data_IF_433210647245
#
_entry.id   IF_433210647245
#
_cell.length_a   1.000
_cell.length_b   1.000
_cell.length_c   1.000
_cell.angle_alpha   90.00
_cell.angle_beta   90.00
_cell.angle_gamma   90.00
#
_symmetry.space_group_name_H-M   'P 1'
#
loop_
_entity.id
_entity.type
_entity.pdbx_description
1 polymer ?
#
# COMPACT_ATOMS: atom_id res chain seq x y z
N UNK A 1 -16.60 -13.38 4.13
CA UNK A 1 -15.12 -12.69 3.59
C UNK A 1 -14.65 -14.29 3.22
N UNK A 2 -14.38 -15.17 3.43
CA UNK A 2 -13.82 -16.55 3.17
C UNK A 2 -15.13 -16.78 1.69
N UNK A 3 -15.78 -16.94 2.09
CA UNK A 3 -16.95 -17.22 0.62
C UNK A 3 -16.54 -16.61 -0.08
N UNK A 4 -16.30 -15.02 -0.44
CA UNK A 4 -16.31 -14.30 -1.71
C UNK A 4 -14.73 -14.02 -1.81
N UNK A 5 -14.08 -14.43 -1.31
CA UNK A 5 -12.46 -14.87 -1.23
C UNK A 5 -12.07 -16.05 -2.54
N UNK A 6 -13.16 -17.03 -2.26
CA UNK A 6 -13.38 -18.36 -2.59
C UNK A 6 -13.42 -18.03 -4.54
N UNK A 7 -14.90 -17.41 -4.18
CA UNK A 7 -15.63 -17.56 -5.60
C UNK A 7 -14.87 -16.63 -6.60
N UNK A 8 -14.38 -14.95 -5.73
CA UNK A 8 -13.18 -14.23 -6.28
C UNK A 8 -11.95 -15.04 -7.09
N UNK A 9 -11.34 -16.00 -6.53
CA UNK A 9 -10.29 -16.55 -6.77
C UNK A 9 -10.49 -17.62 -8.17
N UNK A 10 -11.48 -17.79 -8.21
CA UNK A 10 -12.11 -19.01 -9.10
C UNK A 10 -12.53 -18.37 -10.37
N UNK A 11 -13.84 -17.60 -10.39
CA UNK A 11 -14.39 -16.28 -11.18
C UNK A 11 -13.11 -15.54 -11.68
N UNK A 12 -11.53 -15.02 -11.35
CA UNK A 12 -10.46 -14.37 -11.58
C UNK A 12 -9.88 -15.00 -12.59
N UNK A 13 -9.79 -16.68 -12.71
CA UNK A 13 -9.01 -17.15 -13.14
C UNK A 13 -7.83 -17.74 -12.40
N UNK A 14 -8.00 -17.67 -10.77
CA UNK A 14 -6.91 -18.06 -10.31
C UNK A 14 -5.78 -16.62 -10.60
N UNK A 15 -5.68 -15.32 -10.47
CA UNK A 15 -5.38 -14.13 -11.00
C UNK A 15 -4.97 -13.61 -9.31
N UNK A 16 -3.91 -14.14 -8.66
CA UNK A 16 -3.83 -13.61 -7.35
C UNK A 16 -3.65 -11.98 -7.30
N UNK A 17 -3.04 -11.37 -8.07
CA UNK A 17 -2.85 -10.06 -8.59
C UNK A 17 -4.24 -9.15 -8.70
N UNK A 18 -5.30 -9.99 -8.89
CA UNK A 18 -6.79 -9.49 -9.53
C UNK A 18 -7.34 -8.58 -7.99
N UNK A 19 -7.98 -7.56 -8.37
CA UNK A 19 -8.82 -6.57 -7.37
C UNK A 19 -9.51 -7.57 -6.01
N UNK A 20 -10.33 -8.35 -7.17
CA UNK A 20 -10.90 -8.69 -5.62
C UNK A 20 -9.96 -9.98 -5.17
N UNK A 21 -8.82 -10.80 -5.24
CA UNK A 21 -8.29 -11.32 -4.48
C UNK A 21 -7.48 -10.37 -4.00
N UNK A 22 -6.65 -9.09 -3.98
CA UNK A 22 -6.20 -8.38 -3.29
C UNK A 22 -6.80 -7.81 -2.18
N UNK A 23 -8.15 -7.79 -2.14
CA UNK A 23 -9.28 -7.10 -1.01
C UNK A 23 -9.22 -8.31 -0.19
N UNK A 24 -10.41 -9.39 -0.93
CA UNK A 24 -10.78 -10.34 -0.12
C UNK A 24 -9.76 -11.38 1.05
N UNK A 25 -8.06 -11.41 0.38
CA UNK A 25 -7.57 -12.25 0.73
C UNK A 25 -7.49 -11.98 2.01
N UNK A 26 -6.54 -11.06 2.56
CA UNK A 26 -6.65 -10.18 4.10
C UNK A 26 -8.03 -10.37 4.62
N UNK A 27 -8.70 -9.53 4.17
CA UNK A 27 -9.67 -9.57 5.14
C UNK A 27 -10.29 -11.05 5.88
N UNK A 28 -10.45 -11.76 4.73
CA UNK A 28 -10.75 -13.59 5.15
C UNK A 28 -9.70 -14.43 6.35
N UNK A 29 -8.18 -13.84 5.92
CA UNK A 29 -7.29 -13.91 7.15
C UNK A 29 -7.69 -12.95 8.54
N UNK A 30 -8.08 -12.00 8.11
CA UNK A 30 -8.49 -10.82 9.70
C UNK A 30 -9.92 -11.71 10.10
N UNK A 31 -10.63 -12.38 9.32
CA UNK A 31 -11.79 -12.77 9.79
C UNK A 31 -11.43 -14.49 10.34
N UNK A 32 -10.86 -15.33 10.17
CA UNK A 32 -10.05 -16.64 10.46
C UNK A 32 -9.48 -15.81 11.89
N UNK A 33 -8.35 -15.12 11.66
CA UNK A 33 -7.83 -15.16 12.99
C UNK A 33 -8.97 -14.18 13.95
N UNK A 34 -10.36 -13.52 13.51
CA UNK A 34 -11.04 -13.24 14.82
C UNK A 34 -11.33 -14.17 15.24
N UNK A 35 -12.04 -15.25 14.90
CA UNK A 35 -12.69 -16.42 15.24
C UNK A 35 -11.38 -17.06 15.88
N UNK A 36 -10.42 -16.84 15.68
CA UNK A 36 -9.77 -18.03 17.06
C UNK A 36 -9.69 -16.57 18.25
N UNK A 37 -10.08 -15.44 17.83
CA UNK A 37 -9.96 -14.86 19.34
C UNK A 37 -11.55 -14.34 19.84
N UNK A 38 -11.91 -14.62 19.62
CA UNK A 38 -13.43 -14.36 19.69
C UNK A 38 -13.63 -14.57 21.62
N UNK A 39 -13.28 -15.79 21.97
CA UNK A 39 -13.35 -16.59 23.07
C UNK A 39 -12.66 -15.32 24.51
N UNK A 40 -11.29 -15.23 23.58
CA UNK A 40 -9.96 -14.85 24.71
C UNK A 40 -10.35 -12.84 24.38
N UNK A 41 -11.59 -12.34 23.58
CA UNK A 41 -11.74 -11.01 23.66
C UNK A 41 -13.00 -10.81 23.71
N UNK A 42 -14.03 -11.74 24.19
CA UNK A 42 -15.47 -12.00 24.33
C UNK A 42 -16.23 -10.75 22.98
N UNK A 43 -16.06 -11.39 21.94
CA UNK A 43 -16.23 -10.78 20.98
C UNK A 43 -17.98 -11.30 20.15
N UNK A 44 -18.80 -10.22 20.16
CA UNK A 44 -20.52 -10.75 19.42
C UNK A 44 -20.27 -10.25 18.38
N UNK A 45 -19.93 -10.49 16.90
CA UNK A 45 -20.21 -9.61 15.75
C UNK A 45 -21.86 -9.68 15.46
N UNK A 46 -22.35 -8.24 15.75
CA UNK A 46 -24.01 -8.14 15.63
C UNK A 46 -24.17 -8.14 13.83
N UNK A 47 -25.12 -8.47 13.98
CA UNK A 47 -25.66 -8.34 12.04
C UNK A 47 -25.90 -7.25 11.67
N UNK A 48 -25.73 -6.12 12.28
CA UNK A 48 -25.83 -4.51 11.40
C UNK A 48 -24.31 -4.80 11.18
N UNK A 49 -23.37 -5.03 11.49
CA UNK A 49 -22.01 -5.77 11.16
C UNK A 49 -21.54 -6.13 9.66
N UNK A 50 -22.19 -7.28 10.16
CA UNK A 50 -21.95 -8.33 8.77
C UNK A 50 -23.01 -7.65 7.69
N UNK A 51 -24.15 -7.36 7.90
CA UNK A 51 -25.07 -6.56 6.94
C UNK A 51 -23.99 -5.53 6.47
N UNK A 52 -23.39 -4.67 6.83
CA UNK A 52 -22.65 -3.25 6.16
C UNK A 52 -21.59 -3.83 5.44
N UNK A 53 -20.06 -4.88 6.31
CA UNK A 53 -19.12 -5.51 5.67
C UNK A 53 -19.86 -6.43 4.13
N UNK A 54 -21.16 -7.10 4.01
CA UNK A 54 -21.29 -8.04 2.91
C UNK A 54 -22.14 -6.91 2.11
N UNK A 55 -23.00 -6.10 2.02
CA UNK A 55 -23.37 -4.96 1.35
C UNK A 55 -22.44 -4.34 0.56
N UNK A 56 -21.14 -3.60 1.53
CA UNK A 56 -20.08 -3.00 0.70
C UNK A 56 -19.17 -3.73 -0.08
N UNK A 57 -19.06 -4.87 0.76
CA UNK A 57 -18.05 -5.89 -0.15
C UNK A 57 -18.91 -6.68 -1.66
N UNK A 58 -20.20 -6.69 -1.66
CA UNK A 58 -20.87 -6.94 -2.62
C UNK A 58 -20.61 -6.15 -3.79
N UNK A 59 -21.22 -4.79 -3.40
CA UNK A 59 -20.73 -3.53 -4.11
C UNK A 59 -19.70 -3.33 -5.04
N UNK A 60 -18.25 -3.42 -4.03
CA UNK A 60 -16.89 -3.33 -4.72
C UNK A 60 -16.93 -4.65 -5.47
N UNK A 61 -17.59 -5.61 -5.38
CA UNK A 61 -17.20 -6.85 -6.44
C UNK A 61 -18.41 -6.44 -7.82
N UNK A 62 -19.56 -6.24 -7.64
CA UNK A 62 -19.92 -6.10 -8.44
C UNK A 62 -20.05 -4.73 -9.57
N UNK A 63 -18.74 -4.02 -9.10
CA UNK A 63 -18.51 -2.71 -9.77
C UNK A 63 -17.33 -3.18 -10.58
N UNK A 64 -15.99 -4.33 -9.88
CA UNK A 64 -15.20 -4.65 -10.31
C UNK A 64 -15.82 -5.34 -11.43
N UNK A 65 -16.89 -6.42 -11.88
CA UNK A 65 -17.32 -7.14 -12.88
C UNK A 65 -18.11 -6.25 -13.34
N UNK A 66 -18.31 -5.63 -13.26
CA UNK A 66 -18.94 -4.48 -14.54
C UNK A 66 -18.03 -3.41 -15.50
N UNK A 67 -16.85 -3.25 -14.44
CA UNK A 67 -15.75 -2.71 -15.29
C UNK A 67 -15.47 -3.45 -16.30
N UNK A 68 -15.29 -4.99 -15.84
CA UNK A 68 -14.40 -6.04 -16.46
C UNK A 68 -15.11 -6.27 -17.96
N UNK A 69 -17.10 -6.63 -17.52
CA UNK A 69 -17.94 -6.49 -18.95
C UNK A 69 -18.15 -5.27 -19.63
N UNK A 70 -17.63 -4.26 -18.94
CA UNK A 70 -18.02 -2.69 -20.08
C UNK A 70 -16.79 -2.80 -20.87
N UNK A 71 -15.58 -3.33 -20.89
CA UNK A 71 -14.32 -3.01 -21.81
C UNK A 71 -14.46 -4.42 -22.71
N UNK A 72 -15.42 -5.36 -22.56
CA UNK A 72 -16.14 -6.35 -23.86
C UNK A 72 -16.66 -5.62 -24.70
N UNK A 73 -17.98 -4.90 -24.22
CA UNK A 73 -18.79 -4.08 -24.68
C UNK A 73 -18.31 -2.87 -26.06
N UNK A 74 -17.64 -2.20 -24.99
CA UNK A 74 -16.68 -1.24 -25.94
C UNK A 74 -16.20 -1.65 -26.87
N UNK A 75 -15.42 -2.21 -26.87
CA UNK A 75 -14.55 -3.64 -28.03
C UNK A 75 -15.20 -4.19 -29.04
N UNK A 76 -16.22 -4.87 -28.60
CA UNK A 76 -17.04 -5.58 -29.47
C UNK A 76 -18.07 -5.06 -29.94
N UNK A 77 -17.93 -4.29 -31.16
CA UNK A 77 -18.72 -4.49 -32.08
C UNK A 77 -19.67 -5.48 -32.95
N UNK A 78 -19.29 -6.59 -32.06
CA UNK A 78 -19.67 -8.12 -32.64
C UNK A 78 -19.03 -8.90 -31.77
N UNK A 79 -20.28 -9.66 -31.33
CA UNK A 79 -20.53 -10.51 -30.32
C UNK A 79 -19.44 -11.84 -30.76
N UNK A 80 -18.66 -11.65 -30.27
CA UNK A 80 -17.25 -13.06 -30.14
C UNK A 80 -17.69 -13.79 -29.17
N UNK A 81 -18.60 -14.90 -28.61
CA UNK A 81 -18.99 -15.44 -28.50
C UNK A 81 -18.03 -16.34 -27.25
N UNK A 82 -16.68 -16.67 -28.20
CA UNK A 82 -15.29 -17.34 -27.83
C UNK A 82 -14.16 -16.88 -26.96
N UNK A 83 -14.11 -16.19 -26.20
CA UNK A 83 -13.33 -14.94 -25.29
C UNK A 83 -13.46 -15.46 -23.73
N UNK A 84 -14.35 -16.35 -23.64
CA UNK A 84 -13.62 -16.86 -22.27
C UNK A 84 -12.33 -17.17 -21.34
N UNK A 85 -11.67 -18.09 -23.07
CA UNK A 85 -10.66 -18.71 -22.72
C UNK A 85 -9.46 -17.84 -24.31
N UNK A 86 -9.42 -16.84 -23.71
CA UNK A 86 -8.41 -16.15 -24.66
C UNK A 86 -6.69 -16.66 -23.65
N UNK A 87 -6.32 -17.52 -24.53
CA UNK A 87 -4.94 -17.87 -24.57
C UNK A 87 -4.22 -17.01 -24.99
N UNK A 88 -3.92 -15.74 -23.44
CA UNK A 88 -2.79 -14.77 -23.87
C UNK A 88 -1.80 -15.29 -24.35
N UNK A 89 -0.82 -14.49 -25.81
CA UNK A 89 0.18 -14.81 -25.57
C UNK A 89 1.13 -14.02 -24.83
N UNK A 90 2.03 -15.33 -24.19
CA UNK A 90 3.29 -14.59 -23.50
C UNK A 90 3.80 -13.68 -24.00
N UNK A 91 3.66 -12.48 -22.75
CA UNK A 91 4.63 -11.38 -23.27
C UNK A 91 6.28 -11.70 -22.91
N UNK A 92 6.93 -11.28 -24.11
CA UNK A 92 8.01 -11.14 -24.28
C UNK A 92 8.76 -10.02 -23.13
N UNK A 93 8.66 -10.26 -22.32
CA UNK A 93 9.69 -9.37 -20.94
C UNK A 93 11.45 -9.66 -21.90
N UNK A 94 11.83 -7.97 -21.75
CA UNK A 94 13.32 -7.59 -21.62
C UNK A 94 13.66 -6.87 -20.81
N UNK A 95 15.20 -7.64 -20.92
CA UNK A 95 15.83 -7.23 -19.92
C UNK A 95 16.37 -5.74 -19.79
N UNK A 96 15.71 -5.11 -18.37
CA UNK A 96 16.17 -3.60 -18.36
C UNK A 96 18.02 -3.68 -18.34
N UNK A 97 18.57 -2.87 -18.73
CA UNK A 97 19.84 -2.63 -18.39
C UNK A 97 19.80 -1.05 -17.90
N UNK A 98 20.33 -1.40 -17.22
CA UNK A 98 20.62 0.31 -16.45
C UNK A 98 21.93 0.71 -16.32
N UNK A 99 22.49 2.08 -16.63
CA UNK A 99 24.18 2.55 -16.60
C UNK A 99 24.64 2.38 -15.49
N UNK A 100 25.44 1.73 -14.92
CA UNK A 100 26.14 2.18 -13.55
C UNK A 100 26.45 3.16 -13.09
N UNK A 101 26.79 4.35 -13.62
CA UNK A 101 27.02 5.55 -13.04
C UNK A 101 25.55 5.90 -12.77
N UNK A 102 24.35 6.08 -13.31
CA UNK A 102 23.00 6.28 -13.07
C UNK A 102 22.82 5.13 -12.02
N UNK A 103 23.19 4.05 -11.36
CA UNK A 103 22.83 3.66 -10.18
C UNK A 103 23.72 4.30 -8.76
N UNK A 104 24.97 4.39 -9.16
CA UNK A 104 25.57 5.24 -8.06
C UNK A 104 25.44 6.23 -7.80
N UNK A 105 24.85 7.39 -8.74
CA UNK A 105 24.36 8.69 -8.55
C UNK A 105 23.11 8.86 -7.88
N UNK A 106 21.94 7.65 -8.11
CA UNK A 106 20.89 7.55 -7.21
C UNK A 106 20.92 6.93 -5.92
N UNK A 107 22.12 5.77 -5.57
CA UNK A 107 22.95 5.17 -4.67
C UNK A 107 23.41 6.61 -3.71
N UNK A 108 24.14 7.36 -4.22
CA UNK A 108 24.19 8.61 -3.34
C UNK A 108 23.59 10.08 -3.37
N UNK A 109 22.55 10.07 -4.08
CA UNK A 109 21.53 10.77 -3.36
C UNK A 109 20.69 10.12 -2.57
N UNK A 110 20.86 8.72 -2.22
CA UNK A 110 19.52 8.46 -1.37
C UNK A 110 20.96 8.31 0.15
N UNK A 111 21.84 8.11 -0.13
CA UNK A 111 22.67 8.25 0.88
C UNK A 111 22.80 9.27 1.33
N UNK A 112 22.77 10.39 0.99
CA UNK A 112 22.76 11.72 1.08
C UNK A 112 21.50 12.14 2.06
N UNK A 113 20.50 12.30 1.12
CA UNK A 113 18.35 12.09 1.76
C UNK A 113 19.10 11.26 3.54
N UNK A 114 19.08 10.23 2.70
CA UNK A 114 19.46 9.21 4.12
C UNK A 114 20.18 10.08 5.90
N UNK A 115 21.61 10.59 5.15
CA UNK A 115 21.94 11.05 6.48
C UNK A 115 21.62 12.42 6.89
N UNK A 116 20.83 12.84 5.73
CA UNK A 116 19.96 14.88 5.91
C UNK A 116 18.79 14.65 6.63
N UNK A 117 17.79 13.14 6.57
CA UNK A 117 16.77 13.17 7.07
C UNK A 117 17.02 12.99 8.41
N UNK A 118 18.15 12.11 8.84
CA UNK A 118 18.24 11.41 10.14
C UNK A 118 19.02 12.69 10.80
N UNK A 119 19.69 13.51 10.30
CA UNK A 119 20.39 14.48 11.28
C UNK A 119 18.75 15.38 11.53
N UNK A 120 18.21 15.35 10.79
CA UNK A 120 17.07 16.28 10.70
C UNK A 120 16.01 16.20 12.20
N UNK A 121 15.15 14.33 11.72
CA UNK A 121 15.04 13.53 13.20
C UNK A 121 15.70 13.77 14.39
N UNK A 122 16.77 13.67 14.38
CA UNK A 122 17.26 13.72 16.07
C UNK A 122 17.50 15.10 16.40
N UNK A 123 17.64 16.30 15.35
CA UNK A 123 17.45 17.28 15.62
C UNK A 123 16.27 17.87 16.49
N UNK A 124 14.83 17.47 15.74
CA UNK A 124 13.98 17.87 16.07
C UNK A 124 13.57 17.09 17.42
N UNK A 125 14.18 15.86 17.60
CA UNK A 125 13.57 15.14 18.70
C UNK A 125 14.69 15.75 20.11
N UNK A 126 16.07 16.39 19.82
CA UNK A 126 16.63 16.87 20.96
C UNK A 126 15.92 18.17 20.91
N UNK A 127 15.51 18.94 20.38
CA UNK A 127 14.63 20.33 20.25
C UNK A 127 13.83 20.13 21.91
N UNK A 128 13.03 19.01 21.42
CA UNK A 128 11.65 18.76 22.46
C UNK A 128 12.71 17.87 23.83
N UNK A 129 13.32 17.77 24.50
CA UNK A 129 13.99 17.30 25.26
C UNK A 129 14.23 15.95 25.45
N UNK A 130 14.12 15.35 23.52
CA UNK A 130 13.92 13.92 23.86
C UNK A 130 15.75 13.27 23.88
N UNK A 131 16.12 12.82 24.26
CA UNK A 131 17.32 12.38 24.90
C UNK A 131 17.42 11.16 24.89
N UNK A 132 19.04 10.19 23.82
CA UNK A 132 19.06 9.05 24.57
C UNK A 132 19.62 8.05 23.05
N UNK A 133 19.24 7.04 23.00
CA UNK A 133 19.59 6.06 21.81
C UNK A 133 19.05 6.85 20.18
N UNK A 134 19.77 6.14 19.10
CA UNK A 134 19.09 6.77 18.16
C UNK A 134 17.71 5.83 17.85
N UNK A 135 16.97 4.89 18.32
CA UNK A 135 16.31 4.43 18.43
C UNK A 135 14.98 4.94 19.59
N UNK A 136 15.49 5.63 19.94
CA UNK A 136 14.83 6.69 21.11
C UNK A 136 14.07 8.06 20.72
N UNK A 137 15.32 9.03 19.55
CA UNK A 137 15.22 9.74 19.35
C UNK A 137 13.89 9.49 17.54
N UNK A 138 14.23 8.17 17.14
CA UNK A 138 13.47 8.22 16.10
C UNK A 138 11.91 7.81 16.53
N UNK A 139 11.49 7.06 17.37
CA UNK A 139 10.55 6.89 18.25
C UNK A 139 10.18 7.90 18.89
N UNK A 140 10.67 9.39 19.53
CA UNK A 140 10.13 10.30 19.87
C UNK A 140 9.95 11.60 18.83
N UNK A 141 10.93 11.12 17.52
CA UNK A 141 10.20 12.07 16.38
C UNK A 141 8.60 11.27 16.09
N UNK A 142 8.40 9.75 16.01
CA UNK A 142 7.25 10.07 15.46
C UNK A 142 6.42 10.15 16.46
N UNK A 143 6.57 10.12 17.95
CA UNK A 143 5.55 10.30 18.76
C UNK A 143 5.04 11.97 18.52
N UNK A 144 6.07 12.70 18.62
CA UNK A 144 5.99 14.20 18.29
C UNK A 144 4.61 14.58 17.23
N UNK A 145 5.13 13.90 15.99
CA UNK A 145 4.61 14.11 15.18
C UNK A 145 3.14 14.08 15.02
N UNK A 146 2.76 12.73 16.22
CA UNK A 146 1.39 11.42 16.08
C UNK A 146 0.74 12.56 17.25
N UNK A 147 1.04 13.17 17.88
CA UNK A 147 0.57 13.00 19.13
C UNK A 147 0.54 14.94 19.58
N UNK A 148 1.52 15.44 18.91
CA UNK A 148 1.30 16.90 19.44
C UNK A 148 0.44 17.86 18.37
N UNK A 149 0.47 18.93 18.76
CA UNK A 149 -0.63 19.82 17.85
C UNK A 149 0.47 20.93 16.94
N UNK A 150 1.77 20.52 17.60
CA UNK A 150 2.62 21.49 16.80
C UNK A 150 3.12 21.08 15.50
N UNK A 151 3.28 21.66 14.10
CA UNK A 151 3.82 21.39 12.86
C UNK A 151 4.96 20.52 13.02
N UNK A 152 5.24 19.80 13.27
CA UNK A 152 6.23 18.81 13.20
C UNK A 152 6.90 18.62 11.76
N UNK A 153 8.08 18.87 11.17
CA UNK A 153 8.02 19.24 9.60
C UNK A 153 9.96 19.09 9.67
N UNK A 154 10.23 17.80 8.72
CA UNK A 154 11.75 18.10 8.79
C UNK A 154 12.12 19.23 7.51
N UNK A 155 10.97 19.87 7.26
CA UNK A 155 11.41 20.88 6.23
C UNK A 155 11.47 20.54 4.96
N UNK A 156 10.69 21.56 3.93
CA UNK A 156 10.51 21.05 2.59
C UNK A 156 11.34 20.38 1.49
N UNK A 157 12.61 20.96 1.79
CA UNK A 157 13.54 20.34 1.01
C UNK A 157 13.77 18.87 1.27
N UNK A 158 13.98 18.59 2.73
CA UNK A 158 14.14 17.35 3.14
C UNK A 158 13.06 16.02 2.99
N UNK A 159 11.90 16.66 3.23
CA UNK A 159 10.56 15.75 2.54
C UNK A 159 10.44 15.72 1.22
N UNK A 160 10.83 16.42 0.62
CA UNK A 160 10.55 16.45 -0.53
C UNK A 160 11.84 15.28 -1.10
N UNK A 161 13.12 15.41 -0.74
CA UNK A 161 14.11 14.29 -1.21
C UNK A 161 13.48 13.15 -0.83
N UNK A 162 12.79 13.02 1.03
CA UNK A 162 12.95 11.55 1.12
C UNK A 162 11.63 10.91 0.27
N UNK A 163 10.49 11.55 -0.40
CA UNK A 163 9.86 11.55 -1.11
C UNK A 163 10.05 10.81 -1.84
N UNK A 164 10.84 11.44 -2.89
CA UNK A 164 11.99 11.49 -4.45
C UNK A 164 12.30 9.97 -4.00
N UNK A 165 13.68 9.94 -2.78
CA UNK A 165 14.02 8.72 -2.83
C UNK A 165 13.40 7.42 -2.74
N UNK A 166 12.10 7.63 -1.41
CA UNK A 166 10.98 6.29 -1.22
C UNK A 166 10.52 5.89 -2.46
N UNK A 167 9.82 7.01 -3.25
CA UNK A 167 9.28 6.80 -4.73
C UNK A 167 10.16 5.95 -5.48
N UNK A 168 11.47 6.64 -5.73
CA UNK A 168 12.48 5.46 -6.69
C UNK A 168 12.73 3.89 -6.53
N UNK A 169 12.28 3.94 -5.28
CA UNK A 169 11.85 2.33 -4.50
C UNK A 169 11.04 1.39 -5.34
N UNK A 170 10.08 2.06 -5.72
CA UNK A 170 9.46 0.87 -6.95
C UNK A 170 9.78 0.89 -8.03
N UNK A 171 10.24 1.39 -8.42
CA UNK A 171 10.90 1.44 -9.75
C UNK A 171 12.19 0.49 -10.32
N UNK A 172 12.80 0.77 -8.94
CA UNK A 172 14.00 -0.54 -8.54
C UNK A 172 13.67 -1.77 -8.32
N UNK A 173 12.69 -1.73 -7.72
CA UNK A 173 11.90 -3.04 -7.39
C UNK A 173 11.14 -3.72 -8.71
N UNK A 174 10.69 -2.72 -9.65
CA UNK A 174 10.28 -2.95 -10.79
C UNK A 174 11.89 -3.95 -11.51
N UNK A 175 12.64 -3.23 -11.45
CA UNK A 175 13.75 -3.64 -11.70
C UNK A 175 14.20 -4.77 -11.92
N UNK A 176 14.18 -5.16 -10.54
CA UNK A 176 14.96 -6.10 -9.87
C UNK A 176 13.78 -7.63 -10.23
N UNK A 177 12.44 -6.97 -10.14
CA UNK A 177 11.93 -7.95 -10.16
C UNK A 177 11.51 -8.51 -11.86
N UNK A 178 11.36 -7.42 -12.82
CA UNK A 178 11.87 -7.78 -14.22
C UNK A 178 12.66 -8.31 -14.97
N UNK A 179 14.28 -8.23 -14.08
CA UNK A 179 15.49 -8.93 -14.51
C UNK A 179 15.62 -10.04 -14.11
N UNK A 180 14.91 -10.40 -12.83
CA UNK A 180 14.64 -11.80 -12.31
C UNK A 180 13.90 -12.47 -12.77
N UNK A 181 12.91 -12.26 -13.56
CA UNK A 181 11.63 -12.84 -14.10
C UNK A 181 12.54 -13.27 -15.32
N UNK A 182 13.71 -12.55 -16.13
CA UNK A 182 14.14 -12.51 -17.86
C UNK A 182 14.78 -13.58 -17.13
N UNK A 183 16.20 -13.23 -16.45
CA UNK A 183 17.68 -13.65 -16.31
C UNK A 183 17.69 -14.56 -15.40
N UNK A 184 17.26 -14.92 -14.08
CA UNK A 184 16.91 -15.84 -12.72
C UNK A 184 17.87 -15.11 -11.94
N UNK A 185 18.90 -14.03 -12.53
CA UNK A 185 19.85 -14.01 -11.83
C UNK A 185 19.56 -12.13 -10.91
N UNK A 186 19.76 -11.77 -9.59
CA UNK A 186 19.86 -10.19 -9.28
C UNK A 186 20.63 -9.52 -9.62
N UNK A 187 20.35 -8.68 -9.90
CA UNK A 187 21.04 -7.55 -10.39
C UNK A 187 21.64 -6.28 -9.22
N UNK A 188 22.80 -6.34 -8.70
CA UNK A 188 23.37 -5.93 -7.03
C UNK A 188 23.28 -4.85 -7.18
N UNK A 189 23.03 -3.59 -8.22
CA UNK A 189 23.13 -1.90 -7.96
C UNK A 189 21.57 -1.69 -8.33
N UNK A 190 20.54 -2.46 -8.74
CA UNK A 190 19.49 -2.08 -8.58
C UNK A 190 18.83 -2.51 -7.47
N UNK A 191 19.12 -3.61 -6.88
CA UNK A 191 18.85 -4.07 -5.33
C UNK A 191 19.50 -3.31 -4.48
N UNK A 192 20.78 -2.67 -4.61
CA UNK A 192 21.27 -1.68 -3.53
C UNK A 192 20.12 -0.99 -3.54
N UNK A 193 20.27 -0.20 -4.67
CA UNK A 193 19.07 1.61 -4.66
C UNK A 193 17.75 1.14 -4.00
N UNK A 194 16.95 -0.27 -4.14
CA UNK A 194 16.19 -0.87 -3.65
C UNK A 194 16.35 -0.80 -2.06
N UNK A 195 17.26 -1.60 -1.62
CA UNK A 195 17.49 -1.58 0.27
C UNK A 195 17.45 -0.02 0.46
N UNK A 196 18.05 1.18 0.05
CA UNK A 196 18.39 2.29 0.21
C UNK A 196 16.78 2.87 0.74
N UNK A 197 16.48 2.93 -0.51
CA UNK A 197 14.45 2.99 -0.29
C UNK A 197 13.81 2.40 0.33
N UNK A 198 13.97 1.21 1.07
CA UNK A 198 13.43 0.81 2.34
C UNK A 198 14.38 1.47 4.19
N UNK A 199 15.39 1.51 3.34
CA UNK A 199 16.30 2.08 4.96
C UNK A 199 15.55 3.30 4.91
N UNK A 200 15.31 3.97 4.22
CA UNK A 200 15.02 5.80 3.99
C UNK A 200 13.46 5.44 4.69
N UNK A 201 12.51 4.98 4.08
CA UNK A 201 11.31 4.59 4.72
C UNK A 201 10.89 4.49 5.84
N UNK A 202 12.34 3.68 6.80
CA UNK A 202 11.90 3.74 8.29
C UNK A 202 12.38 4.90 9.17
N UNK A 203 13.50 5.74 8.46
CA UNK A 203 13.85 7.09 9.36
C UNK A 203 12.76 7.58 10.10
N UNK A 204 11.63 7.91 9.77
CA UNK A 204 10.62 8.92 10.23
C UNK A 204 9.76 7.44 11.47
N UNK A 205 10.42 6.62 11.94
CA UNK A 205 9.98 6.02 12.64
C UNK A 205 8.26 5.09 12.37
N UNK A 206 8.30 4.92 10.80
CA UNK A 206 7.12 4.42 10.80
C UNK A 206 7.59 3.49 10.15
N UNK A 207 7.07 1.60 10.08
CA UNK A 207 7.23 0.70 9.03
C UNK A 207 6.23 0.78 8.11
N UNK A 208 5.38 1.51 8.12
CA UNK A 208 4.30 1.55 7.12
C UNK A 208 4.64 1.49 5.40
N UNK A 209 5.76 2.83 5.19
CA UNK A 209 6.60 2.66 4.36
C UNK A 209 7.34 1.71 3.47
N UNK A 210 7.73 1.36 4.33
CA UNK A 210 8.34 -0.11 3.84
C UNK A 210 7.44 -1.44 3.92
N UNK A 211 6.76 -1.66 4.81
CA UNK A 211 5.31 -2.37 4.02
C UNK A 211 4.71 -2.23 2.77
N UNK A 212 4.33 -0.87 2.71
CA UNK A 212 3.70 -0.40 1.08
C UNK A 212 4.84 -1.01 -0.02
N UNK A 213 6.40 -0.39 0.29
CA UNK A 213 6.85 -0.93 -0.94
C UNK A 213 7.12 -2.35 -1.09
N UNK A 214 7.17 -2.97 -0.11
CA UNK A 214 7.45 -4.50 -0.08
C UNK A 214 6.10 -5.06 -1.07
N UNK A 215 5.45 -4.73 -0.38
CA UNK A 215 3.66 -5.48 -0.31
C UNK A 215 3.65 -5.41 -2.30
N UNK A 216 3.54 -4.12 -2.76
CA UNK A 216 3.76 -3.28 -3.84
C UNK A 216 4.43 -3.89 -4.68
N UNK A 217 5.69 -4.47 -4.40
CA UNK A 217 6.26 -5.12 -4.86
C UNK A 217 6.33 -6.37 -5.26
N UNK A 218 5.84 -7.40 -3.98
CA UNK A 218 5.42 -8.48 -4.42
C UNK A 218 4.33 -8.16 -5.16
N UNK A 219 3.35 -7.76 -5.47
CA UNK A 219 2.67 -7.53 -6.70
C UNK A 219 2.65 -7.18 -7.96
N UNK A 220 3.87 -6.35 -8.11
CA UNK A 220 4.53 -6.24 -9.31
C UNK A 220 5.11 -7.62 -9.47
N UNK A 221 5.95 -8.09 -8.96
CA UNK A 221 6.48 -9.16 -9.56
C UNK A 221 5.03 -10.24 -9.51
N UNK A 222 4.19 -10.43 -9.00
CA UNK A 222 3.27 -11.50 -8.96
C UNK A 222 2.81 -11.04 -10.48
N UNK A 223 2.29 -9.93 -10.92
CA UNK A 223 2.62 -9.33 -12.37
C UNK A 223 2.85 -9.55 -13.06
N UNK A 224 3.85 -9.37 -13.45
CA UNK A 224 5.30 -10.09 -14.35
C UNK A 224 5.04 -11.35 -14.66
N UNK A 225 5.34 -11.92 -13.58
CA UNK A 225 5.46 -13.39 -13.94
C UNK A 225 3.88 -13.75 -14.32
N UNK A 226 2.59 -13.57 -14.04
CA UNK A 226 1.36 -13.29 -14.86
C UNK A 226 1.65 -13.04 -16.45
N UNK A 227 2.32 -12.46 -16.71
CA UNK A 227 2.07 -11.76 -18.15
C UNK A 227 3.73 -13.00 -18.56
N UNK A 228 4.43 -13.74 -18.62
CA UNK A 228 5.03 -13.96 -19.03
C UNK A 228 4.59 -15.29 -18.74
N UNK A 229 3.55 -15.71 -18.59
CA UNK A 229 2.62 -17.54 -18.23
C UNK A 229 1.13 -16.98 -19.50
N UNK A 230 1.72 -18.59 -20.42
CA UNK A 230 0.32 -18.60 -20.95
C UNK A 230 -1.14 -18.68 -20.55
N UNK A 231 -1.14 -18.90 -19.17
CA UNK A 231 -2.66 -18.92 -18.59
C UNK A 231 -2.78 -18.24 -17.27
N UNK A 232 -1.81 -17.22 -16.93
CA UNK A 232 -1.55 -16.12 -16.30
C UNK A 232 -1.63 -16.54 -14.52
N UNK A 233 -1.43 -18.19 -14.70
CA UNK A 233 -1.21 -18.72 -13.15
C UNK A 233 0.26 -18.56 -12.81
N UNK A 234 0.70 -18.77 -11.55
CA UNK A 234 1.68 -18.83 -11.04
C UNK A 234 2.26 -20.20 -10.96
N UNK A 235 3.22 -20.38 -11.42
CA UNK A 235 3.94 -21.70 -11.09
C UNK A 235 3.85 -22.06 -8.81
N UNK A 236 4.11 -23.29 -8.98
CA UNK A 236 4.06 -23.45 -7.46
C UNK A 236 5.57 -23.15 -6.48
N UNK A 237 6.72 -22.92 -7.32
CA UNK A 237 7.70 -22.57 -6.73
C UNK A 237 7.76 -20.97 -6.63
N UNK A 238 6.69 -19.91 -7.32
CA UNK A 238 6.53 -18.77 -6.93
C UNK A 238 5.37 -18.73 -5.92
N UNK A 239 4.41 -19.36 -5.73
CA UNK A 239 3.60 -19.39 -5.33
C UNK A 239 4.46 -19.51 -3.57
N UNK A 240 5.46 -20.04 -3.25
CA UNK A 240 5.93 -20.21 -2.62
C UNK A 240 6.84 -19.52 -2.03
N UNK A 241 7.30 -19.05 -2.69
CA UNK A 241 8.26 -17.34 -2.70
C UNK A 241 7.47 -16.27 -2.26
N UNK A 242 6.49 -16.04 -2.85
CA UNK A 242 5.32 -15.17 -2.50
C UNK A 242 4.92 -15.55 -1.28
N UNK A 243 4.65 -16.44 -0.88
CA UNK A 243 4.38 -17.24 0.76
C UNK A 243 5.55 -16.92 1.88
N UNK A 244 6.94 -16.83 1.31
CA UNK A 244 8.39 -16.66 1.79
C UNK A 244 8.73 -15.41 2.51
N UNK A 245 8.43 -14.67 1.30
CA UNK A 245 8.51 -13.51 1.38
C UNK A 245 7.51 -12.79 2.59
N UNK A 246 6.02 -13.09 2.30
CA UNK A 246 4.88 -13.31 3.39
C UNK A 246 5.02 -13.33 4.74
N UNK A 247 6.03 -14.14 4.84
CA UNK A 247 5.86 -14.89 6.19
C UNK A 247 7.03 -13.86 7.42
N UNK A 248 8.39 -13.62 5.92
CA UNK A 248 9.28 -13.06 6.10
C UNK A 248 9.05 -11.41 6.92
N UNK A 249 7.94 -10.66 5.99
CA UNK A 249 7.42 -9.61 6.42
C UNK A 249 6.92 -9.37 7.75
N UNK A 250 6.11 -10.28 8.06
CA UNK A 250 4.88 -10.77 8.97
C UNK A 250 6.18 -10.89 10.67
N UNK A 251 6.71 -11.75 10.15
CA UNK A 251 7.29 -12.44 11.26
C UNK A 251 8.84 -11.17 11.51
N UNK A 252 9.60 -10.24 11.06
CA UNK A 252 10.19 -9.23 11.24
C UNK A 252 9.84 -8.07 11.49
N UNK A 253 8.25 -8.05 11.42
CA UNK A 253 7.07 -7.06 11.80
C UNK A 253 7.34 -6.43 12.98
N UNK A 254 7.33 -7.39 14.05
CA UNK A 254 7.38 -6.93 15.28
C UNK A 254 9.08 -5.97 16.08
N UNK A 255 9.96 -7.09 15.30
CA UNK A 255 11.30 -7.21 15.60
C UNK A 255 12.11 -5.33 14.91
N UNK A 256 11.18 -5.41 13.91
CA UNK A 256 11.62 -3.85 13.20
C UNK A 256 10.82 -2.94 13.86
N UNK A 257 9.46 -3.11 14.58
CA UNK A 257 8.96 -2.16 15.23
C UNK A 257 10.00 -1.83 17.02
N UNK A 258 10.96 -2.92 17.32
CA UNK A 258 11.38 -2.84 18.58
C UNK A 258 12.45 -1.88 18.07
N UNK A 259 13.14 -2.19 16.73
CA UNK A 259 14.66 -2.00 16.93
C UNK A 259 14.12 0.13 16.06
N UNK A 260 12.72 0.23 16.15
CA UNK A 260 12.25 1.97 15.88
C UNK A 260 11.77 2.41 17.31
N UNK A 261 12.29 1.58 18.22
CA UNK A 261 11.83 2.05 19.84
C UNK A 261 10.72 1.75 20.54
N UNK A 262 9.65 0.72 19.62
CA UNK A 262 8.55 0.55 20.13
C UNK A 262 8.81 -0.16 21.21
N UNK A 263 7.73 -0.55 22.36
CA UNK A 263 7.59 -1.48 23.30
C UNK A 263 6.20 -1.69 22.96
N UNK A 264 6.24 -3.46 22.82
CA UNK A 264 5.55 -4.12 22.69
C UNK A 264 5.04 -5.37 24.17
N UNK A 265 4.05 -4.76 25.07
CA UNK A 265 4.49 -5.64 25.97
C UNK A 265 3.39 -7.03 25.41
N UNK A 266 2.73 -7.10 24.17
CA UNK A 266 2.24 -8.62 24.07
C UNK A 266 3.18 -9.47 23.12
N UNK A 267 3.01 -10.71 23.11
CA UNK A 267 2.96 -11.94 22.79
C UNK A 267 3.62 -11.97 21.15
N UNK A 268 4.19 -12.57 20.43
CA UNK A 268 3.98 -12.13 18.80
C UNK A 268 2.42 -12.22 18.35
N UNK A 269 1.93 -13.41 18.85
CA UNK A 269 0.51 -13.71 18.33
C UNK A 269 -0.25 -12.66 18.86
N UNK A 270 -0.40 -12.52 20.25
CA UNK A 270 -1.49 -11.01 19.86
C UNK A 270 -1.25 -9.93 19.97
N UNK A 271 0.14 -9.70 18.81
CA UNK A 271 0.22 -8.33 18.55
C UNK A 271 0.04 -8.40 17.16
N UNK A 272 0.53 -9.64 16.67
CA UNK A 272 -0.18 -9.72 15.15
C UNK A 272 -1.79 -9.72 15.28
N UNK A 273 -2.45 -10.21 15.89
CA UNK A 273 -3.96 -10.49 16.06
C UNK A 273 -4.72 -8.43 16.36
N UNK A 274 -3.86 -7.87 16.93
CA UNK A 274 -4.24 -6.31 17.11
C UNK A 274 -3.93 -5.83 16.16
N UNK A 275 -3.55 -6.10 14.86
CA UNK A 275 -3.52 -5.36 13.96
C UNK A 275 -4.07 -6.47 12.42
N UNK A 276 -4.36 -7.68 12.82
CA UNK A 276 -4.99 -8.40 11.67
C UNK A 276 -6.62 -8.35 11.70
N UNK A 277 -7.03 -8.59 13.08
CA UNK A 277 -8.45 -8.68 13.37
C UNK A 277 -9.19 -7.74 14.33
N UNK A 278 -7.89 -7.60 14.98
CA UNK A 278 -8.92 -6.38 15.83
C UNK A 278 -10.44 -5.27 15.47
N UNK A 279 -9.35 -4.51 14.28
CA UNK A 279 -10.13 -3.75 13.11
C UNK A 279 -11.79 -4.12 13.17
N UNK A 280 -11.78 -5.34 12.33
CA UNK A 280 -12.92 -5.36 12.72
C UNK A 280 -13.93 -5.63 13.99
N UNK A 281 -13.49 -6.01 14.90
CA UNK A 281 -13.75 -5.79 16.18
C UNK A 281 -14.37 -4.64 16.78
N UNK A 282 -13.17 -3.62 15.66
CA UNK A 282 -13.74 -2.40 16.64
C UNK A 282 -14.68 -1.83 15.57
N UNK A 283 -14.47 -1.86 14.67
CA UNK A 283 -15.76 -1.45 13.44
C UNK A 283 -17.37 -2.37 14.19
N UNK A 284 -17.04 -2.81 14.57
CA UNK A 284 -18.58 -3.74 15.21
C UNK A 284 -19.11 -3.04 16.35
N UNK A 285 -17.52 -2.48 17.41
CA UNK A 285 -18.43 -2.17 18.40
C UNK A 285 -18.37 -0.18 18.11
N UNK A 286 -18.05 0.19 16.73
CA UNK A 286 -18.65 1.26 16.48
C UNK A 286 -19.84 1.32 15.83
N UNK A 287 -19.90 0.30 15.12
CA UNK A 287 -21.47 0.29 14.52
C UNK A 287 -22.63 0.03 16.12
N UNK A 288 -22.62 -0.61 16.82
CA UNK A 288 -22.94 -0.93 17.45
C UNK A 288 -23.53 -0.04 18.99
N UNK A 289 -22.03 0.47 19.33
CA UNK A 289 -22.17 1.18 20.02
C UNK A 289 -22.34 2.61 19.98
N UNK A 290 -21.70 3.26 18.93
CA UNK A 290 -20.85 4.62 18.99
C UNK A 290 -22.18 5.51 17.64
N UNK A 291 -21.95 4.77 17.32
CA UNK A 291 -23.32 4.86 15.26
C UNK A 291 -24.54 5.70 16.14
N UNK A 292 -25.06 4.71 17.07
CA UNK A 292 -26.49 5.00 17.36
C UNK A 292 -26.80 6.45 18.44
N UNK A 293 -26.07 6.13 19.05
CA UNK A 293 -25.96 7.87 19.99
C UNK A 293 -25.11 9.18 19.94
N UNK A 294 -24.57 9.16 18.95
CA UNK A 294 -24.36 10.52 18.48
C UNK A 294 -23.51 10.56 16.99
N UNK A 295 -24.52 10.56 15.70
CA UNK A 295 -24.10 11.32 14.82
C UNK A 295 -24.07 12.89 15.10
N UNK A 296 -23.22 13.26 15.83
CA UNK A 296 -22.58 14.49 15.37
C UNK A 296 -21.54 14.33 13.96
N UNK A 297 -22.68 14.84 13.21
CA UNK A 297 -21.89 15.16 11.65
C UNK A 297 -20.71 15.63 11.70
N UNK A 298 -19.28 14.82 11.05
CA UNK A 298 -18.28 15.74 11.09
C UNK A 298 -18.47 16.98 10.65
N UNK A 299 -17.87 17.56 11.57
CA UNK A 299 -17.16 19.24 11.31
C UNK A 299 -16.83 19.49 9.52
N UNK A 300 -16.20 18.86 9.23
CA UNK A 300 -16.01 18.71 8.04
C UNK A 300 -16.51 17.36 6.88
N UNK A 301 -16.98 17.74 6.32
CA UNK A 301 -17.38 16.18 4.96
C UNK A 301 -16.41 15.74 4.68
N UNK A 302 -16.38 14.42 4.94
CA UNK A 302 -14.96 13.43 4.24
C UNK A 302 -13.55 13.41 5.37
N UNK A 303 -14.17 14.05 6.41
CA UNK A 303 -12.93 14.12 7.62
C UNK A 303 -12.33 12.88 7.30
N UNK A 304 -12.67 11.52 7.53
CA UNK A 304 -12.16 10.39 7.68
C UNK A 304 -11.73 9.85 6.64
N UNK A 305 -12.80 10.16 5.54
CA UNK A 305 -12.00 9.11 4.20
C UNK A 305 -11.28 10.24 3.71
N UNK A 306 -11.33 11.53 3.22
CA UNK A 306 -10.63 11.86 2.83
C UNK A 306 -9.29 12.99 2.88
N UNK A 307 -8.84 12.46 4.43
CA UNK A 307 -8.18 13.37 5.74
C UNK A 307 -6.88 13.93 4.85
N UNK A 308 -5.63 13.29 4.48
CA UNK A 308 -4.65 13.81 3.64
C UNK A 308 -5.08 15.29 2.50
N UNK A 309 -6.23 14.85 1.33
CA UNK A 309 -6.46 16.24 0.70
C UNK A 309 -6.91 16.44 1.28
N UNK A 310 -8.06 16.85 2.38
CA UNK A 310 -8.49 17.74 3.46
C UNK A 310 -7.80 18.96 3.79
N UNK A 311 -6.53 17.71 4.73
CA UNK A 311 -5.67 18.55 5.79
C UNK A 311 -4.63 19.37 4.41
N UNK A 312 -4.71 18.69 3.43
CA UNK A 312 -3.60 19.43 2.35
C UNK A 312 -4.59 21.16 1.69
N UNK A 313 -5.49 20.85 1.72
CA UNK A 313 -6.36 21.86 1.34
C UNK A 313 -6.72 22.83 2.23
N UNK A 314 -6.92 22.14 3.77
CA UNK A 314 -6.99 23.19 4.85
C UNK A 314 -5.38 24.17 5.13
N UNK A 315 -4.64 23.65 4.84
CA UNK A 315 -3.16 24.42 4.72
C UNK A 315 -3.09 25.03 3.74
N UNK A 316 -3.40 24.65 2.43
CA UNK A 316 -3.48 25.41 1.10
C UNK A 316 -3.76 27.00 1.33
N UNK A 317 -5.55 26.68 1.63
CA UNK A 317 -6.38 27.56 2.06
C UNK A 317 -6.09 28.33 3.15
N UNK A 318 -5.23 28.42 3.52
CA UNK A 318 -5.50 28.77 5.54
C UNK A 318 -7.10 28.31 6.28
N UNK A 319 -7.57 27.96 6.21
CA UNK A 319 -8.36 27.48 6.85
C UNK A 319 -8.17 26.63 7.91
N UNK A 320 -8.11 26.90 9.22
CA UNK A 320 -7.41 26.15 10.45
C UNK A 320 -8.56 24.62 10.82
N UNK A 321 -9.75 25.34 10.77
CA UNK A 321 -10.47 23.64 10.97
C UNK A 321 -10.60 22.50 10.13
N UNK A 322 -9.84 22.61 8.95
CA UNK A 322 -9.50 21.34 7.90
C UNK A 322 -8.26 21.02 8.17
N UNK A 323 -7.23 21.49 9.56
CA UNK A 323 -5.63 20.70 9.56
C UNK A 323 -6.36 20.15 10.77
N UNK A 324 -6.49 18.91 10.68
CA UNK A 324 -6.51 17.89 11.68
C UNK A 324 -5.71 16.55 11.91
N UNK A 325 -5.38 16.31 13.27
CA UNK A 325 -4.69 14.51 13.20
C UNK A 325 -6.18 13.82 13.58
N UNK A 326 -6.05 12.64 12.68
CA UNK A 326 -7.17 11.50 13.36
C UNK A 326 -6.76 11.06 14.74
N UNK A 327 -7.06 11.43 15.54
CA UNK A 327 -7.10 10.58 17.04
C UNK A 327 -8.68 9.43 16.82
N UNK A 328 -7.99 8.10 16.68
CA UNK A 328 -9.13 7.40 16.44
C UNK A 328 -9.41 6.81 18.03
N UNK A 329 -9.96 6.51 18.85
CA UNK A 329 -10.07 5.75 20.24
C UNK A 329 -9.51 4.27 20.38
N UNK A 330 -8.40 4.35 21.22
CA UNK A 330 -7.56 3.15 21.16
C UNK A 330 -9.19 1.96 22.38
N UNK A 331 -9.03 1.32 21.64
CA UNK A 331 -10.23 0.29 22.11
C UNK A 331 -9.63 -1.11 23.21
N UNK A 332 -9.79 -1.33 24.01
CA UNK A 332 -9.98 -2.71 24.77
C UNK A 332 -11.26 -3.43 25.06
N UNK A 333 -10.46 -4.79 24.70
CA UNK A 333 -11.92 -5.63 25.20
C UNK A 333 -11.08 -6.67 26.36
N UNK A 334 -12.03 -7.40 27.02
CA UNK A 334 -11.41 -8.18 27.89
C UNK A 334 -10.27 -8.32 28.19
N UNK A 335 -9.99 -6.96 29.14
CA UNK A 335 -8.47 -6.11 29.49
C UNK A 335 -7.27 -6.40 28.23
N UNK A 336 -7.59 -6.95 26.92
CA UNK A 336 -6.38 -6.84 25.76
C UNK A 336 -6.79 -5.88 24.69
N UNK A 337 -5.77 -5.25 24.62
CA UNK A 337 -5.44 -4.11 23.92
C UNK A 337 -6.26 -4.17 22.23
N UNK A 338 -7.21 -4.29 21.71
CA UNK A 338 -7.41 -4.44 20.18
C UNK A 338 -7.14 -2.59 19.97
N UNK A 339 -6.32 -1.50 20.20
CA UNK A 339 -5.67 -0.60 19.47
C UNK A 339 -6.75 0.52 18.89
N UNK A 340 -6.26 1.41 17.97
CA UNK A 340 -7.11 2.54 17.42
C UNK A 340 -7.24 2.42 15.89
N UNK A 341 -7.10 1.04 15.22
CA UNK A 341 -8.04 0.88 14.10
C UNK A 341 -9.01 0.27 13.42
N UNK A 342 -9.45 0.86 12.60
CA UNK A 342 -10.50 0.41 11.80
C UNK A 342 -10.28 0.18 10.20
N UNK A 343 -11.40 -1.23 9.97
CA UNK A 343 -11.70 -1.37 8.60
C UNK A 343 -11.72 0.00 7.73
N UNK A 344 -11.72 -0.04 7.01
CA UNK A 344 -12.00 0.94 5.20
C UNK A 344 -13.54 1.18 6.01
N UNK A 345 -14.14 0.56 6.17
CA UNK A 345 -15.42 1.08 6.02
C UNK A 345 -15.65 1.47 7.09
N UNK A 346 -15.25 1.70 8.14
CA UNK A 346 -15.02 3.14 9.12
C UNK A 346 -15.25 4.40 8.79
N UNK A 347 -14.35 4.41 8.00
CA UNK A 347 -14.35 6.16 7.48
C UNK A 347 -15.35 6.45 6.79
N UNK A 348 -16.01 5.55 5.81
CA UNK A 348 -16.98 5.57 5.11
C UNK A 348 -18.30 5.79 6.00
N UNK A 349 -18.60 4.72 6.66
CA UNK A 349 -20.05 5.00 7.42
C UNK A 349 -20.05 6.18 8.24
N UNK A 350 -18.79 6.94 8.70
CA UNK A 350 -18.37 8.18 9.87
C UNK A 350 -19.22 9.17 8.79
N UNK A 351 -18.11 9.16 7.75
CA UNK A 351 -18.81 10.34 6.77
C UNK A 351 -20.10 10.73 5.91
N UNK A 352 -20.28 9.42 5.53
CA UNK A 352 -21.53 9.64 4.76
C UNK A 352 -22.19 8.51 5.02
N UNK A 353 -22.35 7.72 6.14
CA UNK A 353 -23.16 6.68 6.05
C UNK A 353 -22.94 5.08 5.81
N UNK A 354 -24.31 4.66 5.61
CA UNK A 354 -24.48 3.55 4.74
C UNK A 354 -24.50 3.63 3.32
N UNK A 355 -24.67 4.60 2.53
CA UNK A 355 -25.01 5.07 1.38
C UNK A 355 -23.57 5.60 0.50
N UNK A 356 -22.59 6.13 1.57
CA UNK A 356 -20.87 5.90 1.51
C UNK A 356 -20.26 5.30 1.39
N UNK A 357 -20.53 3.85 2.41
CA UNK A 357 -20.50 2.48 1.97
C UNK A 357 -20.42 1.98 0.74
N UNK A 358 -21.31 2.18 -0.03
CA UNK A 358 -22.22 1.75 -1.25
C UNK A 358 -21.03 2.32 -2.26
N UNK A 359 -21.38 4.00 -2.14
CA UNK A 359 -20.72 4.91 -3.49
C UNK A 359 -19.09 4.51 -3.19
N UNK A 360 -18.43 4.79 -2.38
CA UNK A 360 -17.62 4.44 -2.15
C UNK A 360 -16.87 2.82 -2.17
N UNK A 361 -17.43 2.08 -2.08
CA UNK A 361 -17.29 0.52 -2.49
C UNK A 361 -17.23 0.16 -4.04
N UNK A 362 -18.16 0.88 -4.47
CA UNK A 362 -18.31 0.74 -6.25
C UNK A 362 -17.19 1.74 -6.68
N UNK A 363 -16.68 2.94 -6.35
CA UNK A 363 -15.71 3.71 -7.18
C UNK A 363 -14.47 3.12 -6.49
N UNK A 364 -14.59 2.27 -5.44
CA UNK A 364 -13.02 1.31 -5.56
C UNK A 364 -12.66 0.54 -6.11
N UNK A 365 -13.83 -0.24 -6.50
CA UNK A 365 -14.00 -1.62 -7.02
C UNK A 365 -13.78 -1.18 -8.71
N UNK A 366 -14.31 0.07 -9.34
CA UNK A 366 -14.47 0.55 -10.78
C UNK A 366 -12.42 0.67 -11.05
N UNK A 367 -11.95 2.04 -10.24
CA UNK A 367 -11.24 2.30 -10.10
C UNK A 367 -9.90 1.18 -10.39
N UNK A 368 -9.91 0.39 -9.15
CA UNK A 368 -8.96 -0.76 -8.74
C UNK A 368 -8.52 -1.63 -10.69
N UNK A 369 -10.16 -2.09 -10.52
CA UNK A 369 -10.06 -3.25 -12.11
C UNK A 369 -9.79 -2.22 -13.27
N UNK A 370 -10.03 -0.96 -13.37
CA UNK A 370 -9.66 0.19 -14.42
C UNK A 370 -8.08 -0.30 -14.49
N UNK A 371 -7.31 0.29 -13.55
CA UNK A 371 -6.30 0.07 -13.57
C UNK A 371 -5.34 -1.24 -13.39
N UNK A 372 -5.91 -2.29 -13.08
CA UNK A 372 -5.21 -3.70 -13.45
C UNK A 372 -5.38 -3.94 -14.80
N UNK A 373 -6.51 -3.31 -15.30
CA UNK A 373 -6.65 -3.83 -16.51
C UNK A 373 -5.31 -3.07 -17.38
N UNK A 374 -5.24 -1.94 -17.15
CA UNK A 374 -4.14 -0.59 -17.70
C UNK A 374 -2.81 -1.87 -17.66
N UNK A 375 -2.57 -2.12 -16.56
CA UNK A 375 -1.73 -2.83 -15.93
C UNK A 375 -0.98 -4.20 -16.35
N UNK A 376 -1.98 -5.28 -16.77
CA UNK A 376 -2.28 -6.66 -17.42
C UNK A 376 -2.16 -6.42 -18.68
N UNK A 377 -2.41 -5.23 -19.47
CA UNK A 377 -2.49 -4.82 -20.99
C UNK A 377 -1.40 -5.57 -21.71
N UNK A 378 -1.24 -6.15 -22.55
CA UNK A 378 0.26 -6.68 -23.47
C UNK A 378 0.49 -5.55 -23.50
N UNK A 379 1.99 -5.19 -23.90
CA UNK A 379 2.73 -4.74 -24.10
C UNK A 379 3.02 -4.53 -26.20
N UNK A 380 2.72 -3.25 -26.38
CA UNK A 380 3.17 -2.99 -27.54
C UNK A 380 4.81 -3.29 -27.69
N UNK A 381 4.83 -3.90 -29.50
CA UNK A 381 6.69 -4.19 -29.60
C UNK A 381 7.15 -3.18 -30.03
N UNK A 382 7.28 -2.06 -30.19
CA UNK A 382 7.54 -0.84 -29.75
C UNK A 382 7.24 -0.25 -28.93
N UNK A 383 7.37 -0.29 -27.84
CA UNK A 383 7.24 0.60 -26.87
C UNK A 383 8.76 1.46 -26.49
N UNK A 384 8.47 3.05 -26.45
CA UNK A 384 9.67 3.86 -26.00
C UNK A 384 10.93 3.63 -24.78
N UNK A 385 9.41 2.81 -24.07
CA UNK A 385 9.98 2.88 -22.59
C UNK A 385 9.70 0.98 -21.79
N UNK A 386 11.10 0.36 -21.35
CA UNK A 386 10.74 -0.90 -20.87
C UNK A 386 10.08 -1.07 -19.76
N UNK A 387 10.03 0.13 -18.99
CA UNK A 387 9.31 0.25 -17.65
C UNK A 387 8.32 0.56 -17.83
N UNK A 388 6.93 -0.66 -16.96
CA UNK A 388 5.90 -0.52 -17.59
C UNK A 388 4.92 0.41 -16.30
N UNK A 389 4.77 1.69 -16.20
CA UNK A 389 4.38 2.81 -15.06
C UNK A 389 3.04 2.34 -14.26
N UNK A 390 1.89 1.70 -15.10
CA UNK A 390 1.03 1.23 -15.19
C UNK A 390 0.66 -0.29 -13.70
N UNK A 391 1.67 -0.96 -14.21
CA UNK A 391 2.42 -1.99 -13.27
C UNK A 391 2.28 -1.40 -11.87
N UNK A 392 3.35 -0.40 -11.72
CA UNK A 392 3.58 0.32 -10.70
C UNK A 392 2.69 0.96 -9.54
N UNK A 393 1.72 1.56 -10.94
CA UNK A 393 0.77 2.63 -10.35
C UNK A 393 -0.17 1.70 -9.66
N UNK A 394 -0.82 0.47 -10.19
CA UNK A 394 -1.88 -0.55 -9.83
C UNK A 394 -0.97 -1.57 -8.62
N UNK A 395 0.11 -1.43 -8.54
CA UNK A 395 1.05 -2.18 -7.48
C UNK A 395 0.70 -1.38 -6.44
N UNK A 396 0.85 -0.30 -6.04
CA UNK A 396 0.29 0.82 -4.88
C UNK A 396 -0.79 1.10 -4.69
N UNK A 397 -1.78 0.65 -5.59
CA UNK A 397 -3.41 0.76 -5.43
C UNK A 397 -3.59 -1.44 -4.81
N UNK A 398 -2.86 -2.02 -5.47
CA UNK A 398 -2.68 -3.28 -4.44
C UNK A 398 -2.46 -3.42 -3.48
N UNK A 399 -1.71 -2.39 -2.51
CA UNK A 399 -1.29 -2.73 -1.82
C UNK A 399 -2.49 -1.71 -0.76
N UNK A 400 -3.10 -0.51 -1.19
CA UNK A 400 -3.92 0.00 -0.65
C UNK A 400 -5.47 -1.08 -1.15
N UNK A 401 -5.75 -1.93 -1.47
CA UNK A 401 -6.90 -3.01 -1.26
C UNK A 401 -6.49 -3.77 -0.35
N UNK A 402 -5.06 -4.38 -0.27
CA UNK A 402 -4.80 -5.88 0.62
C UNK A 402 -5.03 -4.87 2.34
N UNK A 403 -4.36 -3.21 2.02
CA UNK A 403 -4.67 -3.31 3.65
C UNK A 403 -6.41 -2.21 3.93
N UNK A 404 -7.24 -2.05 3.58
CA UNK A 404 -8.47 -1.99 3.54
C UNK A 404 -9.01 -2.99 4.50
N UNK A 405 -8.45 -4.05 5.10
CA UNK A 405 -9.59 -4.62 6.43
C UNK A 405 -8.37 -4.38 7.35
N UNK A 406 -7.40 -3.36 7.52
CA UNK A 406 -6.98 -2.48 8.68
C UNK A 406 -7.65 -1.53 8.66
N UNK A 407 -7.32 -0.55 7.44
CA UNK A 407 -7.79 1.09 7.75
C UNK A 407 -8.25 1.64 5.93
N UNK A 408 -8.40 2.28 6.57
CA UNK A 408 -8.78 3.75 5.16
C UNK A 408 -7.59 3.77 3.91
N UNK A 409 -6.75 2.84 4.01
CA UNK A 409 -5.57 2.59 2.96
C UNK A 409 -5.72 3.32 1.56
N UNK A 410 -7.21 2.72 0.70
CA UNK A 410 -7.38 3.07 -0.49
C UNK A 410 -7.40 4.56 -0.65
N UNK A 411 -8.49 5.19 -0.45
CA UNK A 411 -8.55 6.85 -0.44
C UNK A 411 -7.36 7.61 0.59
N UNK A 412 -7.02 7.14 1.39
CA UNK A 412 -6.12 7.98 1.85
C UNK A 412 -4.59 7.48 1.17
N UNK A 413 -4.60 6.80 0.92
CA UNK A 413 -3.63 6.73 -0.57
C UNK A 413 -3.85 7.16 -1.50
N UNK A 414 -4.75 7.26 -2.65
CA UNK A 414 -5.08 7.41 -4.18
C UNK A 414 -5.83 9.16 -3.78
N UNK A 415 -6.36 9.15 -3.39
CA UNK A 415 -6.88 10.49 -3.25
C UNK A 415 -6.32 11.51 -2.02
N UNK A 416 -4.79 12.27 -2.62
CA UNK A 416 -3.37 12.32 -1.77
C UNK A 416 -2.79 13.17 -2.52
N UNK A 417 -2.07 14.58 -2.12
CA UNK A 417 -1.09 14.92 -2.92
C UNK A 417 0.18 14.38 -3.31
N UNK A 418 0.33 13.59 -2.30
CA UNK A 418 1.23 12.39 -2.07
C UNK A 418 1.45 11.50 -3.22
N UNK A 419 0.42 10.76 -3.52
CA UNK A 419 0.29 10.30 -4.74
C UNK A 419 0.42 10.92 -5.89
N UNK A 420 -0.15 12.17 -5.56
CA UNK A 420 0.02 12.38 -7.27
C UNK A 420 1.63 13.02 -7.69
N UNK A 421 2.67 13.76 -6.18
CA UNK A 421 3.66 13.63 -6.67
C UNK A 421 4.51 11.98 -6.76
N UNK A 422 4.13 10.76 -6.17
CA UNK A 422 4.69 9.90 -6.82
C UNK A 422 4.27 9.44 -8.33
N UNK A 423 3.74 9.82 -8.64
CA UNK A 423 3.29 9.72 -10.57
C UNK A 423 4.29 10.34 -10.95
N UNK A 424 4.78 11.51 -10.92
CA UNK A 424 5.30 12.44 -11.24
C UNK A 424 6.88 11.93 -10.88
N UNK A 425 7.16 12.24 -9.64
CA UNK A 425 8.87 10.78 -9.54
C UNK A 425 8.57 9.70 -10.39
N UNK A 426 8.01 8.65 -10.56
CA UNK A 426 7.84 8.16 -11.48
C UNK A 426 8.22 8.06 -12.45
N UNK A 427 7.33 9.04 -13.27
CA UNK A 427 7.79 9.10 -14.61
C UNK A 427 9.46 10.11 -14.49
N UNK A 428 10.19 10.51 -13.73
CA UNK A 428 11.09 11.08 -13.70
C UNK A 428 12.22 10.40 -13.53
N UNK A 429 12.19 9.48 -12.45
CA UNK A 429 13.03 8.67 -12.22
C UNK A 429 13.08 7.19 -13.44
N UNK A 430 11.92 6.79 -14.38
CA UNK A 430 11.92 6.17 -15.35
C UNK A 430 12.57 7.06 -16.46
N UNK A 431 12.17 7.97 -16.55
CA UNK A 431 12.94 8.84 -17.59
C UNK A 431 14.62 8.79 -17.56
N UNK A 432 15.27 9.29 -16.38
CA UNK A 432 16.69 9.25 -16.44
C UNK A 432 17.03 7.89 -16.19
N UNK A 433 16.48 6.62 -15.70
CA UNK A 433 17.26 5.19 -16.05
C UNK A 433 17.17 4.87 -17.03
N UNK A 434 16.00 5.08 -18.28
CA UNK A 434 15.84 5.08 -19.17
C UNK A 434 16.67 5.34 -20.49
N UNK A 435 16.82 6.81 -19.95
CA UNK A 435 17.22 7.79 -21.50
C UNK A 435 18.56 8.67 -21.01
N UNK A 436 19.01 8.64 -19.88
CA UNK A 436 19.88 9.42 -19.56
C UNK A 436 21.42 8.32 -19.60
N UNK A 437 21.96 8.63 -20.71
CA UNK A 437 23.48 7.79 -20.82
C UNK A 437 24.39 7.99 -20.53
N UNK A 438 24.61 8.58 -19.11
CA UNK A 438 26.37 9.10 -18.81
C UNK A 438 27.27 8.42 -19.67
N UNK A 439 28.33 8.70 -20.95
CA UNK A 439 29.65 7.96 -21.18
C UNK A 439 30.11 8.49 -20.03
N UNK A 440 30.96 7.02 -19.64
CA UNK A 440 32.01 7.41 -18.50
C UNK A 440 32.91 8.21 -19.09
N UNK A 441 33.65 9.13 -18.34
CA UNK A 441 34.78 10.18 -18.94
C UNK A 441 36.04 9.04 -18.30
N UNK A 442 36.38 8.22 -19.79
CA UNK A 442 37.66 7.67 -19.81
C UNK A 442 38.81 8.91 -19.72
N UNK A 443 39.42 8.61 -18.52
CA UNK A 443 40.61 9.01 -17.73
C UNK A 443 41.54 8.06 -17.90
N UNK A 444 41.67 8.69 -19.73
CA UNK A 444 43.46 7.69 -20.36
C UNK A 444 44.65 8.05 -19.20
N UNK A 445 44.84 7.07 -18.37
CA UNK A 445 46.34 7.58 -17.56
C UNK A 445 47.20 8.19 -18.76
N UNK A 446 47.72 9.18 -18.15
CA UNK A 446 48.94 9.48 -18.79
C UNK A 446 50.13 9.29 -18.03
#
# INVERSE_FOLDING_TARGET
MVVLFIISFYTNNQEIASPPVAFFAPFSLAAIDLIYNVDKWRVELKNNTYLIMLVGSLCFLGAVYFARAGKVFLRSGRFEQNRFKSTIEPEELNYIKVGRINCWIFAALQVITFVLCLIAVMRISRRFGISGSLSILISGYKNLKSFTTENISLGRLNNNLYDFCYASGFIWFYIVANNFAVSKKVDKLPLLNLILSIAISLEKGSRGGAVTLLVAGVAMMVIIWQKKSKRRRLKFRQILLVILIAVIVVGTFQKVGELLGRVSAADFGGYLSTYLSAPIRNLDYYINNVMGRSFSRPDVWGKMTFVRMINFLGGFLKIDSWVYELDLPFLRSNGYVCGNVYTTFYAYLYDFGVTGVIVLMILMGLISQVLYQKATKPSKRNRRYSINLWIIVYSYVFYSLAFSFFSNKFYEGIVSIQFMKYLVFWAMVRYFVERTKFKAVSFKRI
#
